data_IF_523957799097
#
_entry.id   IF_523957799097
#
_cell.length_a   1.000
_cell.length_b   1.000
_cell.length_c   1.000
_cell.angle_alpha   90.00
_cell.angle_beta   90.00
_cell.angle_gamma   90.00
#
_symmetry.space_group_name_H-M   'P 1'
#
loop_
_entity.id
_entity.type
_entity.pdbx_description
1 polymer ?
#
# COMPACT_ATOMS: atom_id res chain seq x y z
N UNK A 1 -35.10 -26.08 -17.27
CA UNK A 1 -33.57 -25.36 -18.05
C UNK A 1 -33.90 -24.46 -18.91
N UNK A 2 -33.85 -22.88 -18.87
CA UNK A 2 -34.50 -22.22 -19.82
C UNK A 2 -33.83 -22.03 -21.07
N UNK A 3 -34.09 -21.64 -22.19
CA UNK A 3 -33.57 -21.54 -23.53
C UNK A 3 -32.28 -20.42 -23.52
N UNK A 4 -31.98 -19.69 -22.08
CA UNK A 4 -30.84 -18.98 -22.12
C UNK A 4 -30.02 -19.79 -21.13
N UNK A 5 -30.07 -20.61 -20.69
CA UNK A 5 -29.04 -21.45 -20.28
C UNK A 5 -28.48 -22.74 -21.05
N UNK A 6 -29.25 -23.10 -21.70
CA UNK A 6 -28.92 -23.62 -22.76
C UNK A 6 -28.04 -22.90 -24.03
N UNK A 7 -28.59 -21.71 -24.21
CA UNK A 7 -27.21 -20.72 -25.07
C UNK A 7 -26.14 -20.60 -24.32
N UNK A 8 -25.99 -20.81 -23.31
CA UNK A 8 -24.98 -20.32 -22.35
C UNK A 8 -24.04 -21.33 -22.50
N UNK A 9 -24.53 -22.67 -22.11
CA UNK A 9 -23.71 -23.75 -22.14
C UNK A 9 -23.62 -23.74 -23.32
N UNK A 10 -23.67 -23.98 -24.31
CA UNK A 10 -23.00 -23.70 -25.65
C UNK A 10 -22.03 -23.50 -26.38
N UNK A 11 -22.20 -21.81 -25.56
CA UNK A 11 -21.35 -20.96 -26.00
C UNK A 11 -20.31 -21.14 -24.95
N UNK A 12 -20.32 -21.66 -24.11
CA UNK A 12 -18.86 -22.13 -23.11
C UNK A 12 -17.94 -23.30 -23.22
N UNK A 13 -18.79 -24.63 -23.81
CA UNK A 13 -18.40 -25.41 -24.67
C UNK A 13 -17.82 -25.40 -25.78
N UNK A 14 -17.84 -24.15 -27.20
CA UNK A 14 -16.92 -24.16 -27.76
C UNK A 14 -15.51 -22.68 -27.98
N UNK A 15 -16.14 -22.60 -26.34
CA UNK A 15 -14.97 -21.17 -26.50
C UNK A 15 -13.53 -22.35 -25.50
N UNK A 16 -12.84 -22.88 -26.51
CA UNK A 16 -11.00 -23.83 -26.05
C UNK A 16 -10.80 -22.30 -26.04
N UNK A 17 -10.65 -21.76 -24.74
CA UNK A 17 -9.47 -21.02 -24.24
C UNK A 17 -8.50 -21.48 -25.02
N UNK A 18 -7.46 -20.76 -25.67
CA UNK A 18 -6.54 -21.16 -26.25
C UNK A 18 -5.72 -20.99 -24.60
N UNK A 19 -4.71 -22.13 -25.12
CA UNK A 19 -3.58 -22.71 -23.71
C UNK A 19 -2.59 -21.45 -23.82
N UNK A 20 -2.89 -20.70 -23.19
CA UNK A 20 -1.70 -19.42 -23.03
C UNK A 20 -0.74 -20.18 -22.30
N UNK A 21 0.56 -20.13 -23.30
CA UNK A 21 1.55 -20.89 -22.15
C UNK A 21 2.52 -19.05 -21.75
N UNK A 22 1.55 -18.89 -20.42
CA UNK A 22 2.68 -18.13 -19.71
C UNK A 22 4.15 -18.02 -19.50
N UNK A 23 5.06 -16.88 -20.04
CA UNK A 23 6.34 -16.81 -20.12
C UNK A 23 6.42 -17.38 -18.43
N UNK A 24 7.65 -18.55 -18.46
CA UNK A 24 8.35 -19.01 -17.34
C UNK A 24 9.17 -17.91 -16.85
N UNK A 25 8.74 -17.09 -15.51
CA UNK A 25 9.37 -15.90 -14.68
C UNK A 25 10.36 -16.74 -14.19
N UNK A 26 11.12 -15.63 -14.08
CA UNK A 26 12.46 -15.87 -13.46
C UNK A 26 12.76 -15.46 -11.97
N UNK A 27 11.69 -15.30 -11.25
CA UNK A 27 11.17 -14.59 -9.99
C UNK A 27 11.43 -15.72 -9.09
N UNK A 28 12.10 -15.56 -7.77
CA UNK A 28 12.45 -16.95 -6.43
C UNK A 28 11.50 -16.21 -5.71
N UNK A 29 11.26 -16.92 -4.90
CA UNK A 29 10.72 -16.83 -3.50
C UNK A 29 11.72 -17.15 -2.04
N UNK A 30 11.92 -16.47 -1.40
CA UNK A 30 12.84 -16.91 0.15
C UNK A 30 12.19 -16.21 1.04
N UNK A 31 12.49 -17.05 2.12
CA UNK A 31 11.71 -16.50 3.54
C UNK A 31 12.71 -16.51 4.33
N UNK A 32 13.41 -15.38 5.07
CA UNK A 32 13.74 -15.16 5.85
C UNK A 32 13.91 -16.05 7.32
N UNK A 33 14.87 -16.24 8.14
CA UNK A 33 14.40 -16.86 9.66
C UNK A 33 13.83 -15.77 10.44
N UNK A 34 13.54 -14.59 10.33
CA UNK A 34 12.57 -14.00 10.94
C UNK A 34 11.37 -14.28 10.77
N UNK A 35 10.91 -14.87 9.43
CA UNK A 35 9.60 -14.89 8.53
C UNK A 35 9.23 -13.93 7.56
N UNK A 36 10.36 -13.12 7.23
CA UNK A 36 10.09 -12.45 6.30
C UNK A 36 10.01 -12.85 5.07
N UNK A 37 9.08 -13.18 3.78
CA UNK A 37 9.16 -12.73 3.08
C UNK A 37 10.08 -11.91 1.81
N UNK A 38 10.74 -12.86 0.82
CA UNK A 38 11.31 -12.48 -0.34
C UNK A 38 11.43 -12.25 -1.56
N UNK A 39 11.03 -11.42 -2.55
CA UNK A 39 10.89 -12.33 -3.79
C UNK A 39 11.42 -11.49 -4.81
N UNK A 40 12.73 -11.94 -5.40
CA UNK A 40 13.52 -11.62 -6.42
C UNK A 40 13.18 -11.89 -7.91
N UNK A 41 13.12 -11.35 -8.33
CA UNK A 41 13.03 -10.99 -9.92
C UNK A 41 13.74 -10.22 -10.64
N UNK A 42 15.13 -10.87 -11.21
CA UNK A 42 16.27 -10.36 -11.63
C UNK A 42 16.02 -10.11 -13.10
N UNK A 43 16.28 -8.93 -13.70
CA UNK A 43 16.70 -9.19 -14.68
C UNK A 43 18.32 -8.54 -14.73
N UNK A 44 19.51 -9.14 -15.42
CA UNK A 44 21.02 -8.71 -15.64
C UNK A 44 20.59 -8.00 -16.66
N UNK A 45 19.99 -7.22 -17.45
CA UNK A 45 20.31 -6.78 -18.59
C UNK A 45 19.77 -5.16 -17.99
N UNK A 46 18.80 -5.20 -17.42
CA UNK A 46 18.34 -3.69 -16.49
C UNK A 46 19.29 -3.06 -15.90
N UNK A 47 19.34 -2.28 -15.65
CA UNK A 47 20.33 -1.27 -15.33
C UNK A 47 19.69 -0.91 -14.08
N UNK A 48 18.79 -0.69 -13.91
CA UNK A 48 17.76 -0.07 -12.47
C UNK A 48 17.11 -1.27 -11.85
N UNK A 49 16.39 -0.62 -10.73
CA UNK A 49 16.00 -1.67 -10.02
C UNK A 49 14.82 -1.31 -9.03
N UNK A 50 13.47 -1.87 -9.03
CA UNK A 50 12.61 -1.54 -8.30
C UNK A 50 12.70 -2.37 -6.86
N UNK A 51 12.55 -1.60 -5.66
CA UNK A 51 12.66 -1.84 -4.54
C UNK A 51 11.18 -1.66 -3.82
N UNK A 52 10.73 -2.79 -2.91
CA UNK A 52 8.97 -2.70 -2.86
C UNK A 52 8.98 -3.50 -1.43
N UNK A 53 8.78 -2.80 -0.78
CA UNK A 53 7.73 -3.48 0.68
C UNK A 53 6.55 -3.46 0.50
N UNK A 54 5.72 -4.29 0.79
CA UNK A 54 4.47 -4.78 0.53
C UNK A 54 4.26 -5.21 1.98
N UNK A 55 3.09 -4.48 2.65
CA UNK A 55 2.59 -4.96 4.07
C UNK A 55 0.96 -5.02 3.65
N UNK A 56 0.73 -6.81 3.90
CA UNK A 56 -0.64 -7.15 3.61
C UNK A 56 -1.78 -6.31 4.41
N UNK A 57 -1.79 -5.48 4.64
CA UNK A 57 -2.91 -4.35 5.26
C UNK A 57 -3.40 -2.92 4.88
N UNK A 58 -4.63 -3.19 4.29
CA UNK A 58 -4.96 -1.62 3.91
C UNK A 58 -6.35 -1.65 4.97
N UNK A 59 -7.06 -0.64 4.04
CA UNK A 59 -8.33 -0.16 4.72
C UNK A 59 -9.34 -1.16 4.87
N UNK A 60 -9.60 -2.06 4.39
CA UNK A 60 -10.84 -3.61 5.15
C UNK A 60 -9.75 -3.47 6.39
N UNK A 61 -8.54 -3.86 6.83
CA UNK A 61 -7.73 -4.34 8.23
C UNK A 61 -8.15 -3.53 8.72
N UNK A 62 -8.83 -2.33 9.11
CA UNK A 62 -8.51 -1.34 9.84
C UNK A 62 -9.20 -1.91 11.37
N UNK A 63 -10.06 -2.51 11.27
CA UNK A 63 -10.91 -3.21 12.40
C UNK A 63 -11.47 -2.19 13.17
N UNK A 64 -11.73 -1.76 14.33
CA UNK A 64 -12.41 -0.98 15.50
C UNK A 64 -12.10 0.79 14.39
N UNK A 65 -10.84 0.75 13.65
CA UNK A 65 -10.91 1.73 12.80
C UNK A 65 -11.65 1.98 11.31
N UNK A 66 -12.22 1.17 11.38
CA UNK A 66 -13.02 1.04 9.59
C UNK A 66 -13.25 2.33 9.40
N UNK A 67 -12.88 3.15 7.92
CA UNK A 67 -13.48 3.87 7.81
C UNK A 67 -12.92 5.51 8.17
N UNK A 68 -11.93 5.16 9.15
CA UNK A 68 -11.08 5.99 9.55
C UNK A 68 -9.51 6.77 9.29
N UNK A 69 -9.89 5.61 7.91
CA UNK A 69 -8.27 5.97 6.99
C UNK A 69 -6.95 5.85 8.01
N UNK A 70 -6.61 4.88 8.81
CA UNK A 70 -5.56 4.72 10.01
C UNK A 70 -4.63 4.41 8.87
N UNK A 71 -5.03 3.57 7.99
CA UNK A 71 -3.74 2.76 6.93
C UNK A 71 -3.17 3.76 5.86
N UNK A 72 -4.20 4.73 5.37
CA UNK A 72 -3.64 5.95 4.93
C UNK A 72 -2.82 6.55 5.24
N UNK A 73 -3.24 7.29 6.70
CA UNK A 73 -2.18 8.14 7.45
C UNK A 73 -0.87 7.93 7.61
N UNK A 74 -0.97 6.28 8.14
CA UNK A 74 0.16 5.70 8.72
C UNK A 74 1.10 5.37 7.32
N UNK A 75 0.77 5.30 5.83
CA UNK A 75 1.36 5.57 4.86
C UNK A 75 2.08 6.80 4.64
N UNK A 76 1.29 7.96 5.04
CA UNK A 76 2.31 8.89 4.95
C UNK A 76 3.39 9.47 6.35
N UNK A 77 2.98 8.93 7.05
CA UNK A 77 4.02 9.11 8.39
C UNK A 77 5.33 8.04 7.95
N UNK A 78 5.07 6.77 7.81
CA UNK A 78 6.42 6.29 7.32
C UNK A 78 7.49 6.92 6.77
N UNK A 79 7.44 8.23 6.02
CA UNK A 79 7.94 9.29 5.51
C UNK A 79 8.48 9.89 6.35
N UNK A 80 7.98 10.29 7.68
CA UNK A 80 8.63 11.50 8.56
C UNK A 80 9.24 11.12 9.34
N UNK A 81 10.25 10.05 8.95
CA UNK A 81 11.65 9.82 10.47
C UNK A 81 11.62 8.64 10.75
N UNK A 82 12.58 8.21 10.99
CA UNK A 82 13.10 7.20 11.63
C UNK A 82 13.74 7.05 12.82
N UNK A 83 14.07 5.87 13.40
CA UNK A 83 15.03 5.98 14.54
C UNK A 83 16.63 6.67 13.96
N UNK A 84 16.44 6.33 12.65
CA UNK A 84 17.94 6.64 12.40
C UNK A 84 18.05 8.17 11.28
N UNK A 85 16.78 8.34 10.48
CA UNK A 85 16.93 9.41 9.51
C UNK A 85 15.42 10.43 10.12
N UNK A 86 16.05 11.79 9.90
CA UNK A 86 14.56 12.54 10.33
C UNK A 86 13.80 12.34 8.33
N UNK A 87 12.51 13.25 8.16
CA UNK A 87 12.28 13.01 7.08
C UNK A 87 12.89 13.81 6.01
N UNK A 88 13.88 14.69 6.15
CA UNK A 88 14.72 15.15 4.96
C UNK A 88 15.60 14.10 4.63
N UNK A 89 16.41 13.89 5.70
CA UNK A 89 17.58 12.86 5.70
C UNK A 89 16.83 11.71 4.47
N UNK A 90 16.20 11.12 4.86
CA UNK A 90 15.19 10.11 4.14
C UNK A 90 14.98 10.29 2.40
N UNK A 91 14.41 11.69 1.99
CA UNK A 91 14.47 11.95 0.82
C UNK A 91 15.83 12.40 -0.06
N UNK A 92 16.76 13.10 1.04
CA UNK A 92 18.17 13.39 0.77
C UNK A 92 19.12 12.17 0.26
N UNK A 93 18.50 11.35 1.33
CA UNK A 93 19.97 9.64 0.75
C UNK A 93 19.12 9.12 -0.57
N UNK A 94 17.83 9.26 -0.81
CA UNK A 94 17.03 8.36 -2.17
C UNK A 94 17.88 9.22 -3.02
N UNK A 95 17.41 10.65 -2.96
CA UNK A 95 17.36 11.23 -4.32
C UNK A 95 19.11 11.59 -4.25
N UNK A 96 20.31 11.51 -3.64
CA UNK A 96 21.77 11.63 -3.27
C UNK A 96 21.88 10.08 -4.28
N UNK A 97 21.49 9.28 -3.98
CA UNK A 97 21.68 7.57 -4.68
C UNK A 97 20.97 7.81 -6.04
N UNK A 98 20.10 8.64 -6.53
CA UNK A 98 19.41 8.76 -8.05
C UNK A 98 18.39 7.82 -7.76
N UNK A 99 17.67 7.63 -6.91
CA UNK A 99 16.48 7.32 -6.31
C UNK A 99 14.97 7.86 -6.44
N UNK A 100 14.18 7.60 -6.76
CA UNK A 100 13.15 7.92 -6.60
C UNK A 100 11.86 6.88 -5.63
N UNK A 101 11.30 8.02 -4.90
CA UNK A 101 10.25 6.47 -4.05
C UNK A 101 9.16 7.50 -3.85
N UNK A 102 7.98 6.64 -3.61
CA UNK A 102 6.63 7.01 -3.79
C UNK A 102 5.76 5.57 -2.53
N UNK A 103 4.48 5.57 -2.44
CA UNK A 103 3.75 4.88 -1.78
C UNK A 103 2.28 5.10 -2.29
N UNK A 104 1.26 3.90 -1.81
CA UNK A 104 0.00 4.05 -1.80
C UNK A 104 -0.58 2.25 -1.04
N UNK A 105 -1.52 3.09 -0.59
CA UNK A 105 -2.71 2.43 0.51
C UNK A 105 -4.34 1.66 -0.65
N UNK A 106 -4.38 0.98 -0.64
CA UNK A 106 -5.54 0.17 -1.30
C UNK A 106 -6.12 -0.34 -0.01
N UNK A 107 -7.42 -1.31 -0.87
CA UNK A 107 -8.07 -1.81 0.38
C UNK A 107 -7.74 -3.15 1.64
N UNK A 108 -6.57 -3.73 0.88
CA UNK A 108 -6.13 -4.86 1.17
C UNK A 108 -4.67 -5.00 1.42
N UNK A 109 -4.07 -3.92 0.95
CA UNK A 109 -2.18 -3.68 0.79
C UNK A 109 -1.96 -2.33 0.97
N UNK A 110 -0.69 -1.99 1.94
CA UNK A 110 -0.02 -0.83 1.49
C UNK A 110 1.13 -1.00 1.09
N UNK A 111 1.53 -0.44 0.26
CA UNK A 111 2.69 -0.57 -0.50
C UNK A 111 4.09 0.68 -0.44
N UNK A 112 5.13 0.11 -0.22
CA UNK A 112 5.95 1.44 -0.30
C UNK A 112 7.20 1.09 -1.29
N UNK A 113 7.48 1.95 -2.29
CA UNK A 113 8.85 1.45 -2.96
C UNK A 113 9.64 2.56 -3.80
N UNK A 114 11.19 2.31 -3.77
CA UNK A 114 12.31 2.75 -4.25
C UNK A 114 12.21 2.51 -5.42
N UNK A 115 12.22 3.32 -6.98
CA UNK A 115 12.96 2.61 -7.65
C UNK A 115 14.58 4.18 -8.43
N UNK A 116 15.40 2.84 -9.10
CA UNK A 116 16.54 3.93 -9.36
C UNK A 116 17.57 2.77 -9.76
N UNK A 117 18.93 3.15 -9.87
CA UNK A 117 19.94 2.93 -10.48
C UNK A 117 20.17 1.13 -9.33
N UNK A 118 20.30 0.41 -9.93
CA UNK A 118 21.13 -1.07 -9.73
C UNK A 118 22.10 -0.87 -8.74
N UNK A 119 22.70 -0.59 -8.99
CA UNK A 119 24.23 0.00 -8.12
C UNK A 119 23.63 0.23 -6.64
N UNK A 120 22.40 0.99 -6.83
CA UNK A 120 21.89 1.70 -5.28
C UNK A 120 21.31 0.90 -4.38
N UNK A 121 21.05 -0.07 -4.80
CA UNK A 121 19.95 -1.42 -3.94
C UNK A 121 20.40 -1.42 -2.49
N UNK A 122 21.12 -1.67 -1.92
CA UNK A 122 21.83 -1.51 -0.17
C UNK A 122 21.26 -0.42 -0.05
N UNK A 123 21.46 0.73 -0.58
CA UNK A 123 20.84 2.04 0.09
C UNK A 123 19.64 1.59 0.19
N UNK A 124 18.77 1.60 -0.54
CA UNK A 124 17.29 1.37 -1.23
C UNK A 124 16.56 0.43 -0.43
N UNK A 125 17.32 -0.65 0.22
CA UNK A 125 17.02 -2.16 0.93
C UNK A 125 17.26 -0.98 2.21
N UNK A 126 18.26 -0.69 2.35
CA UNK A 126 18.58 0.18 3.83
C UNK A 126 17.19 1.00 4.19
N UNK A 127 17.31 2.25 3.82
CA UNK A 127 15.89 3.14 3.66
C UNK A 127 14.62 2.63 3.79
N UNK A 128 14.04 1.68 3.07
CA UNK A 128 12.93 1.40 2.71
C UNK A 128 12.69 0.06 4.50
N UNK A 129 13.39 -0.16 5.04
CA UNK A 129 13.30 -2.01 6.14
C UNK A 129 13.80 -0.39 7.64
N UNK A 130 13.91 0.46 7.24
CA UNK A 130 13.99 1.43 8.50
C UNK A 130 12.86 2.21 8.35
N UNK A 131 12.13 2.95 7.44
CA UNK A 131 11.01 3.32 7.20
C UNK A 131 9.99 2.66 7.87
N UNK A 132 9.60 1.21 7.37
CA UNK A 132 8.77 0.16 6.98
C UNK A 132 8.73 -0.07 8.75
N UNK A 133 9.96 -0.50 9.34
CA UNK A 133 9.62 -0.95 10.67
C UNK A 133 10.34 -0.53 11.75
N UNK A 134 10.86 0.92 11.14
CA UNK A 134 10.77 1.31 12.55
C UNK A 134 10.81 3.30 12.44
N UNK A 135 9.86 3.36 12.00
CA UNK A 135 9.13 4.77 11.94
C UNK A 135 9.25 5.09 13.50
N UNK A 136 9.54 7.09 13.64
CA UNK A 136 9.92 7.52 14.65
C UNK A 136 8.10 7.94 14.99
N UNK A 137 7.65 8.49 14.03
CA UNK A 137 5.80 8.76 14.21
C UNK A 137 6.30 10.44 15.35
N UNK A 138 6.70 11.29 14.31
CA UNK A 138 7.21 12.83 15.42
C UNK A 138 5.71 13.26 15.50
N UNK A 139 5.40 13.52 16.86
CA UNK A 139 4.22 14.32 17.19
C UNK A 139 4.19 15.45 16.32
N UNK A 140 5.32 16.48 16.09
CA UNK A 140 4.65 17.83 14.94
C UNK A 140 4.59 17.28 13.81
N UNK A 141 5.13 15.69 12.65
CA UNK A 141 4.87 16.09 11.99
C UNK A 141 3.03 14.99 12.20
N UNK A 142 3.19 13.98 12.54
CA UNK A 142 1.88 13.82 13.06
C UNK A 142 0.93 15.24 12.56
N UNK A 143 0.41 16.01 13.27
CA UNK A 143 -0.04 17.04 13.46
C UNK A 143 -0.44 17.46 11.79
N UNK A 144 0.98 18.16 11.56
CA UNK A 144 1.27 18.70 9.99
C UNK A 144 0.23 17.65 8.88
N UNK A 145 0.37 15.92 9.12
CA UNK A 145 0.31 15.22 8.08
C UNK A 145 -1.51 15.06 8.28
N UNK A 146 -2.23 15.19 9.51
CA UNK A 146 -3.70 15.26 9.35
C UNK A 146 -4.14 16.49 9.30
N UNK A 147 -3.54 17.53 9.01
CA UNK A 147 -3.91 18.70 8.16
C UNK A 147 -4.02 18.50 6.82
N UNK A 148 -2.77 17.75 6.00
CA UNK A 148 -2.69 17.38 4.57
C UNK A 148 -3.45 16.33 3.84
N UNK A 149 -4.12 15.32 4.99
CA UNK A 149 -4.87 13.88 5.03
C UNK A 149 -6.14 15.08 4.75
N UNK A 150 -6.77 15.89 5.72
CA UNK A 150 -7.95 17.08 5.98
C UNK A 150 -8.08 17.39 4.57
N UNK A 151 -7.16 18.17 3.92
CA UNK A 151 -7.33 18.50 2.54
C UNK A 151 -7.27 17.78 1.22
N UNK A 152 -6.99 16.72 1.60
CA UNK A 152 -6.57 16.05 0.75
C UNK A 152 -8.09 14.86 0.66
N UNK A 153 -8.94 14.58 1.99
CA UNK A 153 -10.49 14.28 2.48
C UNK A 153 -11.52 15.45 0.98
N UNK A 154 -11.40 16.62 1.33
CA UNK A 154 -11.97 18.10 0.94
C UNK A 154 -11.53 17.92 -0.45
N UNK A 155 -11.14 17.60 -0.55
CA UNK A 155 -10.41 17.77 -2.17
C UNK A 155 -11.40 16.78 -3.17
N UNK A 156 -10.68 14.92 -2.40
CA UNK A 156 -11.75 14.63 -3.07
C UNK A 156 -13.32 14.48 -2.99
N UNK A 157 -13.71 14.98 -2.18
CA UNK A 157 -15.23 15.48 -2.38
C UNK A 157 -15.75 16.69 -3.22
N UNK A 158 -15.00 17.43 -3.47
CA UNK A 158 -14.85 18.62 -4.96
C UNK A 158 -14.65 17.53 -6.10
N UNK A 159 -13.96 16.88 -5.89
CA UNK A 159 -14.08 15.44 -7.47
C UNK A 159 -15.13 14.92 -7.62
N UNK A 160 -15.82 14.91 -9.11
CA UNK A 160 -16.67 14.08 -9.37
C UNK A 160 -16.32 13.02 -9.49
N UNK A 161 -14.92 12.31 -10.10
CA UNK A 161 -14.79 11.29 -10.38
C UNK A 161 -14.68 10.15 -8.72
N UNK A 162 -14.18 11.03 -7.89
CA UNK A 162 -13.66 10.66 -6.39
C UNK A 162 -14.97 10.21 -6.28
N UNK A 163 -16.30 11.33 -6.02
CA UNK A 163 -17.53 11.11 -5.72
C UNK A 163 -17.89 9.95 -5.93
N UNK A 164 -18.13 9.67 -7.77
CA UNK A 164 -18.71 8.72 -8.36
C UNK A 164 -17.99 7.40 -7.89
N UNK A 165 -16.65 7.08 -7.76
CA UNK A 165 -16.50 5.89 -6.92
C UNK A 165 -16.53 5.60 -5.52
N UNK A 166 -16.29 6.68 -4.60
CA UNK A 166 -17.31 6.10 -3.16
C UNK A 166 -18.54 6.09 -3.16
N UNK A 167 -19.17 6.32 -4.29
CA UNK A 167 -20.97 6.06 -4.36
C UNK A 167 -20.75 4.75 -4.83
N UNK A 168 -20.27 4.52 -6.06
CA UNK A 168 -20.23 2.88 -6.68
C UNK A 168 -19.88 2.06 -5.30
N UNK A 169 -18.87 2.21 -4.61
CA UNK A 169 -18.46 1.53 -3.95
C UNK A 169 -19.13 1.14 -2.52
N UNK A 170 -19.35 2.07 -1.92
CA UNK A 170 -20.68 2.43 -0.96
C UNK A 170 -21.97 1.66 -1.53
N UNK A 171 -22.46 1.64 -2.73
CA UNK A 171 -23.36 0.70 -3.28
C UNK A 171 -23.65 -0.19 -3.54
N UNK A 172 -21.98 -1.11 -4.00
CA UNK A 172 -21.54 -2.15 -4.63
C UNK A 172 -21.34 -3.09 -3.30
N UNK A 173 -20.83 -2.83 -2.03
CA UNK A 173 -20.37 -3.26 -0.93
C UNK A 173 -20.86 -3.13 0.03
N UNK A 174 -22.35 -3.15 0.39
CA UNK A 174 -23.60 -2.50 1.34
C UNK A 174 -22.69 -3.10 2.67
N UNK A 175 -22.63 -4.06 2.82
CA UNK A 175 -21.90 -4.87 3.84
C UNK A 175 -20.37 -5.14 4.47
N UNK A 176 -19.51 -5.18 3.42
CA UNK A 176 -18.40 -4.98 2.82
C UNK A 176 -17.41 -3.56 3.37
N UNK A 177 -16.27 -4.05 4.15
CA UNK A 177 -15.24 -3.20 4.60
C UNK A 177 -15.18 -1.92 3.15
N UNK A 178 -15.06 -2.81 2.03
CA UNK A 178 -14.61 -1.85 0.83
C UNK A 178 -15.68 -0.81 0.48
N UNK A 179 -17.08 -0.76 1.32
CA UNK A 179 -17.83 0.40 1.74
C UNK A 179 -17.29 1.70 2.07
N UNK A 180 -15.99 1.62 2.72
CA UNK A 180 -15.68 2.91 3.30
C UNK A 180 -14.45 3.05 2.51
N UNK A 181 -14.20 4.42 2.26
CA UNK A 181 -13.24 5.04 1.49
C UNK A 181 -12.32 4.36 2.10
N UNK A 182 -10.71 4.30 1.49
CA UNK A 182 -9.56 4.53 1.67
C UNK A 182 -8.79 5.32 3.04
N UNK A 183 -9.46 6.39 1.71
CA UNK A 183 -8.85 7.90 2.84
C UNK A 183 -9.18 7.68 3.91
N UNK A 184 -10.87 7.66 4.40
CA UNK A 184 -11.52 7.34 5.64
C UNK A 184 -12.64 8.79 5.76
N UNK A 185 -13.49 8.62 6.42
CA UNK A 185 -14.29 9.99 6.80
C UNK A 185 -14.04 10.83 7.95
N UNK A 186 -13.94 12.36 7.18
CA UNK A 186 -13.71 13.44 8.04
C UNK A 186 -13.49 13.21 9.81
N UNK A 187 -14.87 12.94 10.17
CA UNK A 187 -15.31 13.05 11.13
C UNK A 187 -14.73 11.68 12.05
N UNK A 188 -14.52 10.52 11.15
CA UNK A 188 -13.78 9.47 12.20
C UNK A 188 -12.18 9.77 12.01
N UNK A 189 -11.34 10.05 10.74
CA UNK A 189 -10.48 10.62 10.71
C UNK A 189 -9.81 11.61 12.09
N UNK A 190 -10.42 12.45 12.20
CA UNK A 190 -10.41 13.55 13.20
C UNK A 190 -10.15 13.22 14.80
N UNK A 191 -10.65 11.67 14.86
CA UNK A 191 -10.97 11.01 16.10
C UNK A 191 -9.56 10.43 16.25
N UNK A 192 -8.77 10.16 15.13
CA UNK A 192 -7.71 9.33 15.34
C UNK A 192 -6.16 9.71 15.89
N UNK A 193 -5.62 9.22 16.84
CA UNK A 193 -4.23 9.45 18.29
C UNK A 193 -3.50 9.04 17.23
N UNK A 194 -2.17 9.75 17.66
CA UNK A 194 -0.27 8.98 17.37
C UNK A 194 -0.73 7.95 18.15
N UNK A 195 -1.35 7.87 19.57
CA UNK A 195 -1.10 6.95 19.50
C UNK A 195 -2.10 5.34 19.39
N UNK A 196 -2.96 5.71 18.91
CA UNK A 196 -3.75 4.51 18.29
C UNK A 196 -2.62 4.00 16.33
N UNK A 197 -2.41 5.15 15.98
CA UNK A 197 -1.46 4.98 14.97
C UNK A 197 -0.38 4.06 15.00
N UNK A 198 0.45 4.39 16.10
CA UNK A 198 1.51 3.34 16.72
C UNK A 198 1.29 2.15 17.03
N UNK A 199 0.08 1.99 17.81
CA UNK A 199 -0.29 0.69 18.29
C UNK A 199 -0.64 -0.33 16.56
N UNK A 200 -1.16 0.56 15.36
CA UNK A 200 -2.03 -0.05 14.52
C UNK A 200 -1.02 -0.45 13.74
N UNK A 201 0.66 0.00 13.80
CA UNK A 201 1.99 0.04 13.29
C UNK A 201 2.33 -1.36 13.61
N UNK A 202 2.45 -1.72 14.92
CA UNK A 202 2.83 -2.68 15.77
C UNK A 202 2.53 -4.03 15.16
N UNK A 203 0.97 -3.81 15.36
CA UNK A 203 -0.08 -5.10 15.08
C UNK A 203 0.26 -5.31 13.63
N UNK A 204 0.72 -4.51 12.70
CA UNK A 204 0.02 -4.52 11.40
C UNK A 204 1.53 -4.97 10.18
N UNK A 205 2.69 -4.10 10.62
CA UNK A 205 4.29 -3.78 10.12
C UNK A 205 4.73 -5.35 10.69
N UNK A 206 4.53 -6.13 10.53
CA UNK A 206 5.69 -6.98 10.92
C UNK A 206 6.03 -8.03 10.02
N UNK A 207 7.17 -9.03 10.28
CA UNK A 207 7.71 -9.54 8.91
C UNK A 207 6.57 -10.51 8.31
N UNK A 208 5.80 -11.07 9.05
CA UNK A 208 4.92 -12.14 8.29
C UNK A 208 4.05 -11.77 7.88
N UNK A 209 3.61 -10.04 8.33
CA UNK A 209 2.73 -9.45 7.10
C UNK A 209 3.52 -8.38 6.19
N UNK A 210 4.69 -9.09 5.75
CA UNK A 210 5.17 -8.30 5.03
C UNK A 210 6.28 -8.88 3.47
N UNK A 211 6.07 -8.66 2.52
CA UNK A 211 7.21 -8.84 1.42
C UNK A 211 8.10 -8.25 0.87
#
# INVERSE_FOLDING_TARGET
MTDIESALAHRLENHQIPHMEFPTTRASVHTLENGLTVLLDPDPQAPVISTQAWVETGSIHEGRFLGAGISHLLEHMVFKGTERYDGQAISDTVQAAGGEWNAYTTFDRTVYYIDGPAESVETFLSVLTEMVFKPSFPAEEFEKEKNVIRREIDMGMDDPDDRNGRLLYSTAYSIDARSQPVIGHMDLFNQLTREDMQKYHRERYTTENTF
#
